data_IF_905337395566
#
_entry.id   IF_905337395566
#
_cell.length_a   1.000
_cell.length_b   1.000
_cell.length_c   1.000
_cell.angle_alpha   90.00
_cell.angle_beta   90.00
_cell.angle_gamma   90.00
#
_symmetry.space_group_name_H-M   'P 1'
#
loop_
_entity.id
_entity.type
_entity.pdbx_description
1 polymer ?
#
# COMPACT_ATOMS: atom_id res chain seq x y z
N UNK A 1 3.22 -5.31 -3.98
CA UNK A 1 3.97 -6.29 -4.55
C UNK A 1 2.78 -7.80 -4.89
N UNK A 2 1.49 -7.59 -4.52
CA UNK A 2 0.11 -8.06 -4.60
C UNK A 2 0.16 -8.27 -6.48
N UNK A 3 -0.06 -6.76 -6.86
CA UNK A 3 -0.63 -7.03 -8.00
C UNK A 3 0.26 -7.53 -8.78
N UNK A 4 1.94 -7.09 -9.03
CA UNK A 4 2.50 -7.53 -9.83
C UNK A 4 3.00 -8.83 -9.56
N UNK A 5 2.28 -9.70 -8.56
CA UNK A 5 2.69 -11.26 -8.54
C UNK A 5 1.34 -11.74 -9.33
N UNK A 6 0.01 -10.97 -8.77
CA UNK A 6 -1.25 -11.33 -9.79
C UNK A 6 -1.20 -11.00 -11.06
N UNK A 7 -0.63 -10.23 -12.00
CA UNK A 7 -0.68 -10.06 -13.20
C UNK A 7 -0.28 -11.03 -14.24
N UNK A 8 0.59 -12.16 -13.79
CA UNK A 8 0.80 -13.11 -14.55
C UNK A 8 -0.13 -14.45 -14.50
N UNK A 9 -1.26 -14.33 -13.49
CA UNK A 9 -2.21 -15.08 -13.99
C UNK A 9 -3.34 -14.42 -14.44
N UNK A 10 -3.42 -13.18 -14.58
CA UNK A 10 -4.45 -12.43 -15.61
C UNK A 10 -4.45 -13.33 -16.95
N UNK A 11 -5.61 -13.73 -17.49
CA UNK A 11 -6.29 -13.98 -18.87
C UNK A 11 -5.78 -13.10 -19.92
N UNK A 12 -6.11 -11.50 -19.70
CA UNK A 12 -5.74 -11.06 -20.88
C UNK A 12 -5.19 -9.85 -20.69
N UNK A 13 -4.10 -8.92 -22.06
CA UNK A 13 -3.29 -8.18 -21.90
C UNK A 13 -3.66 -6.79 -21.08
N UNK A 14 -4.91 -6.71 -21.68
CA UNK A 14 -5.95 -5.12 -20.52
C UNK A 14 -5.85 -5.26 -18.91
N UNK A 15 -5.66 -6.73 -18.70
CA UNK A 15 -5.93 -6.72 -17.11
C UNK A 15 -4.32 -6.67 -16.36
N UNK A 16 -3.38 -7.51 -17.41
CA UNK A 16 -1.97 -7.57 -17.02
C UNK A 16 -1.72 -6.27 -17.14
N UNK A 17 -1.89 -5.04 -18.03
CA UNK A 17 -1.38 -3.36 -18.15
C UNK A 17 -1.95 -2.98 -16.73
N UNK A 18 -3.31 -3.54 -16.41
CA UNK A 18 -3.89 -2.21 -15.64
C UNK A 18 -3.36 -3.01 -13.87
N UNK A 19 -2.94 -4.13 -13.88
CA UNK A 19 -2.31 -4.79 -12.07
C UNK A 19 -0.51 -4.22 -12.61
N UNK A 20 -0.42 -4.19 -13.86
CA UNK A 20 1.18 -3.48 -13.54
C UNK A 20 1.38 -2.39 -13.30
N UNK A 21 0.49 -1.32 -14.09
CA UNK A 21 0.49 0.05 -14.21
C UNK A 21 0.19 0.61 -12.12
N UNK A 22 -0.99 -0.15 -11.81
CA UNK A 22 -1.02 0.08 -10.72
C UNK A 22 0.02 -0.48 -9.67
N UNK A 23 0.43 -1.40 -9.71
CA UNK A 23 1.50 -2.35 -9.10
C UNK A 23 2.79 -1.28 -8.89
N UNK A 24 3.35 -0.87 -10.04
CA UNK A 24 3.99 0.49 -10.47
C UNK A 24 3.85 1.26 -9.42
N UNK A 25 2.94 1.60 -9.29
CA UNK A 25 2.22 3.12 -8.91
C UNK A 25 2.63 2.71 -7.53
N UNK A 26 2.44 1.84 -6.88
CA UNK A 26 2.22 1.39 -5.53
C UNK A 26 3.56 1.26 -5.07
N UNK A 27 4.43 1.14 -5.65
CA UNK A 27 5.99 1.19 -5.27
C UNK A 27 6.68 2.87 -5.02
N UNK A 28 5.72 3.42 -5.70
CA UNK A 28 6.10 4.97 -6.10
C UNK A 28 5.46 5.65 -4.68
N UNK A 29 4.20 4.75 -4.22
CA UNK A 29 3.64 5.07 -2.70
C UNK A 29 4.19 4.64 -1.90
N UNK A 30 5.31 3.64 -1.47
CA UNK A 30 6.14 3.45 -0.64
C UNK A 30 6.86 4.02 -0.46
N UNK A 31 7.81 4.30 -1.51
CA UNK A 31 9.24 5.66 -1.94
C UNK A 31 8.29 7.31 -1.07
N UNK A 32 6.66 7.77 -1.73
CA UNK A 32 6.36 8.33 -0.47
C UNK A 32 6.20 8.78 0.71
N UNK A 33 5.52 7.64 1.41
CA UNK A 33 5.77 7.17 2.58
C UNK A 33 6.64 6.80 3.63
N UNK A 34 7.82 6.07 2.85
CA UNK A 34 9.09 5.92 3.30
C UNK A 34 10.20 7.40 3.48
N UNK A 35 10.16 8.04 2.64
CA UNK A 35 10.60 10.18 2.68
C UNK A 35 10.03 10.64 3.81
N UNK A 36 8.60 10.17 3.55
CA UNK A 36 7.77 11.06 5.35
C UNK A 36 8.00 10.88 6.51
N UNK A 37 8.47 9.35 6.39
CA UNK A 37 8.80 8.78 7.92
C UNK A 37 10.09 9.43 8.40
N UNK A 38 11.16 9.27 6.91
CA UNK A 38 12.82 9.56 7.04
C UNK A 38 12.61 11.31 7.58
N UNK A 39 11.81 12.13 6.98
CA UNK A 39 11.81 13.58 6.75
C UNK A 39 11.15 13.50 8.67
N UNK A 40 10.11 13.11 9.16
CA UNK A 40 10.22 13.25 10.48
C UNK A 40 10.71 12.82 11.22
N UNK A 41 11.63 11.75 11.35
CA UNK A 41 12.85 11.00 11.68
C UNK A 41 14.23 11.37 11.93
N UNK A 42 14.53 12.17 10.70
CA UNK A 42 15.93 11.89 10.32
C UNK A 42 16.65 12.95 11.56
N UNK A 43 16.03 13.62 12.44
CA UNK A 43 17.08 14.56 13.28
C UNK A 43 16.46 13.87 14.85
N UNK A 44 15.92 12.94 14.70
CA UNK A 44 15.37 12.13 16.22
C UNK A 44 16.76 12.04 17.41
N UNK A 45 16.52 11.88 18.36
CA UNK A 45 17.66 11.28 18.79
C UNK A 45 17.44 9.92 19.31
N UNK A 46 18.15 8.57 19.61
CA UNK A 46 17.55 7.57 20.08
C UNK A 46 16.34 7.74 21.06
N UNK A 47 17.11 8.60 22.17
CA UNK A 47 16.13 8.64 23.20
C UNK A 47 14.44 9.17 22.80
N UNK A 48 14.34 9.98 21.92
CA UNK A 48 13.08 10.39 21.34
C UNK A 48 12.94 9.21 20.95
N UNK A 49 13.44 8.13 20.01
CA UNK A 49 12.64 7.23 18.69
C UNK A 49 12.17 6.05 19.87
N UNK A 50 13.10 5.87 21.11
CA UNK A 50 12.55 4.88 22.65
C UNK A 50 11.42 5.65 23.16
N UNK A 51 11.40 6.68 23.60
CA UNK A 51 10.05 7.26 23.86
C UNK A 51 9.18 7.37 23.29
N UNK A 52 8.91 7.17 21.82
CA UNK A 52 7.85 7.02 21.32
C UNK A 52 7.31 5.46 20.60
N UNK A 53 8.12 4.57 21.48
CA UNK A 53 7.74 3.70 21.12
C UNK A 53 8.29 3.01 19.39
N UNK A 54 9.21 3.73 18.78
CA UNK A 54 9.67 3.36 17.85
C UNK A 54 10.84 2.61 17.63
N UNK A 55 11.39 2.31 18.79
CA UNK A 55 13.21 1.15 18.65
C UNK A 55 12.93 0.30 17.90
N UNK A 56 11.39 -1.15 17.98
CA UNK A 56 11.83 -1.63 17.18
C UNK A 56 12.33 -1.84 15.80
N UNK A 57 11.68 -0.65 15.22
CA UNK A 57 11.71 -0.48 13.63
C UNK A 57 13.08 0.25 13.22
N UNK A 58 13.90 0.22 14.36
CA UNK A 58 15.38 0.60 13.92
C UNK A 58 16.26 -0.13 14.56
N UNK A 59 16.02 -0.88 15.83
CA UNK A 59 16.96 -1.95 16.52
C UNK A 59 17.95 -2.66 15.16
N UNK A 60 17.47 -2.74 14.40
CA UNK A 60 18.49 -3.85 13.45
C UNK A 60 19.84 -3.25 12.77
N UNK A 61 19.23 -1.64 12.23
CA UNK A 61 19.45 -0.68 10.97
C UNK A 61 19.81 0.50 11.73
N UNK A 62 19.92 0.43 13.26
CA UNK A 62 20.74 1.98 13.76
C UNK A 62 19.31 3.01 13.09
N UNK A 63 19.45 4.02 12.52
CA UNK A 63 18.93 4.85 11.89
C UNK A 63 17.84 4.83 10.37
N UNK A 64 18.21 3.56 10.44
CA UNK A 64 17.35 3.36 8.63
C UNK A 64 16.23 2.27 9.49
N UNK A 65 15.21 3.11 8.68
CA UNK A 65 13.98 2.55 9.15
C UNK A 65 13.63 0.95 8.51
N UNK A 66 13.22 0.03 9.27
CA UNK A 66 12.82 -1.34 8.90
C UNK A 66 11.85 -1.53 8.82
N UNK A 67 10.91 -2.63 7.31
CA UNK A 67 9.52 -2.95 7.11
C UNK A 67 9.20 -3.66 8.01
N UNK A 68 7.93 -3.43 9.22
CA UNK A 68 7.35 -4.20 9.37
C UNK A 68 6.01 -3.65 10.43
N UNK A 69 5.23 -4.66 10.43
CA UNK A 69 3.71 -3.78 10.81
C UNK A 69 3.86 -3.23 12.34
N UNK A 70 2.73 -2.39 12.41
CA UNK A 70 2.73 -1.32 13.56
C UNK A 70 2.62 -2.87 14.92
N UNK A 71 2.27 -4.07 14.62
CA UNK A 71 2.63 -4.75 15.45
C UNK A 71 4.30 -5.73 15.59
N UNK A 72 4.82 -5.20 15.54
CA UNK A 72 5.95 -5.45 15.11
C UNK A 72 6.27 -6.97 14.15
N UNK A 73 5.61 -6.81 13.56
CA UNK A 73 5.67 -8.62 12.22
C UNK A 73 6.06 -8.27 11.49
N UNK A 74 7.73 -8.64 10.88
CA UNK A 74 8.53 -8.37 9.43
C UNK A 74 7.55 -8.47 8.51
N UNK A 75 7.33 -7.79 7.41
CA UNK A 75 7.51 -8.59 6.00
C UNK A 75 7.04 -10.16 5.64
N UNK A 76 6.39 -10.62 5.42
CA UNK A 76 5.52 -11.45 5.14
C UNK A 76 5.06 -11.48 4.02
N UNK A 77 5.74 -12.54 2.83
CA UNK A 77 4.89 -12.76 1.56
C UNK A 77 3.48 -13.84 1.81
N UNK A 78 3.46 -14.40 2.64
CA UNK A 78 2.11 -14.83 2.80
C UNK A 78 1.05 -14.40 3.10
N UNK A 79 1.28 -12.75 3.09
CA UNK A 79 0.21 -11.99 3.19
C UNK A 79 -0.60 -11.67 1.40
N UNK A 80 0.59 -11.67 0.34
CA UNK A 80 0.00 -11.76 -0.34
C UNK A 80 -0.98 -12.52 -1.06
N UNK A 81 -1.97 -12.12 -1.32
CA UNK A 81 -3.41 -13.01 -2.03
C UNK A 81 -3.27 -13.12 -3.66
N UNK A 82 -2.36 -13.95 -3.64
CA UNK A 82 -2.37 -14.41 -5.29
C UNK A 82 -2.85 -16.03 -5.67
N UNK A 83 -4.19 -16.05 -6.12
CA UNK A 83 -4.74 -17.45 -6.09
C UNK A 83 -4.75 -17.51 -7.08
N UNK A 84 -4.50 -17.31 -8.40
CA UNK A 84 -4.75 -17.76 -10.06
C UNK A 84 -6.36 -17.88 -10.45
N UNK A 85 -7.14 -16.90 -9.41
CA UNK A 85 -8.58 -16.49 -9.87
C UNK A 85 -8.81 -15.57 -10.19
N UNK A 86 -8.96 -14.89 -11.10
CA UNK A 86 -8.89 -13.06 -11.72
C UNK A 86 -10.06 -12.59 -10.39
N UNK A 87 -11.47 -13.62 -10.56
CA UNK A 87 -12.25 -12.82 -9.68
C UNK A 87 -11.96 -12.40 -8.34
N UNK A 88 -11.56 -13.63 -7.70
CA UNK A 88 -11.28 -13.56 -6.38
C UNK A 88 -9.56 -12.65 -6.25
N UNK A 89 -8.62 -12.05 -6.61
CA UNK A 89 -7.68 -11.81 -6.85
C UNK A 89 -8.71 -10.24 -6.92
N UNK A 90 -9.16 -9.78 -8.05
CA UNK A 90 -9.72 -8.62 -7.83
C UNK A 90 -10.57 -8.12 -6.52
N UNK A 91 -11.35 -9.16 -5.77
CA UNK A 91 -11.78 -8.61 -5.11
C UNK A 91 -11.15 -8.55 -3.84
N UNK A 92 -10.26 -9.12 -3.65
CA UNK A 92 -8.83 -8.97 -2.66
C UNK A 92 -8.32 -7.34 -2.92
N UNK A 93 -8.41 -7.12 -4.20
CA UNK A 93 -7.46 -5.92 -4.44
C UNK A 93 -8.87 -4.67 -4.16
N UNK A 94 -9.86 -5.13 -4.86
CA UNK A 94 -10.79 -3.69 -4.41
C UNK A 94 -10.76 -3.53 -2.60
N UNK A 95 -10.90 -4.92 -2.01
CA UNK A 95 -10.81 -4.56 -0.43
C UNK A 95 -9.29 -4.06 0.21
N UNK A 96 -8.53 -3.96 -0.39
CA UNK A 96 -7.09 -3.72 -0.53
C UNK A 96 -7.07 -2.41 -0.29
N UNK A 97 -7.58 -1.43 -1.56
CA UNK A 97 -7.70 -0.26 -1.60
C UNK A 97 -8.56 0.55 -0.94
N UNK A 98 -9.45 -0.14 -0.40
CA UNK A 98 -10.24 0.29 0.39
C UNK A 98 -10.07 0.84 2.10
N UNK A 99 -9.22 -0.48 2.28
CA UNK A 99 -8.42 -0.51 3.38
C UNK A 99 -7.06 0.89 3.44
N UNK A 100 -6.62 1.00 2.25
CA UNK A 100 -5.29 1.67 2.07
C UNK A 100 -5.78 3.33 2.43
N UNK A 101 -7.02 3.15 1.64
CA UNK A 101 -8.03 4.51 1.98
C UNK A 101 -8.15 5.22 3.23
N UNK A 102 -8.58 3.92 3.46
CA UNK A 102 -9.20 4.25 5.07
C UNK A 102 -7.60 4.68 5.86
N UNK A 103 -6.76 4.03 5.92
CA UNK A 103 -5.44 3.82 6.58
C UNK A 103 -4.97 5.52 6.65
N UNK A 104 -5.04 5.84 5.44
CA UNK A 104 -4.26 7.20 4.91
C UNK A 104 -5.57 8.54 5.26
N UNK A 105 -6.73 7.92 5.38
CA UNK A 105 -7.85 9.50 5.92
C UNK A 105 -7.36 9.19 7.98
N UNK A 106 -7.48 8.00 8.52
CA UNK A 106 -7.11 7.77 9.86
C UNK A 106 -5.89 8.62 10.06
N UNK A 107 -4.77 8.25 9.15
CA UNK A 107 -3.36 9.09 9.50
C UNK A 107 -3.58 10.92 9.08
N UNK A 108 -4.48 10.93 8.21
CA UNK A 108 -4.25 12.71 7.94
C UNK A 108 -5.01 13.09 9.49
N UNK A 109 -6.30 12.45 10.12
CA UNK A 109 -6.48 13.21 11.25
C UNK A 109 -6.18 12.64 12.58
N UNK A 110 -4.91 12.19 12.56
CA UNK A 110 -3.64 12.13 13.91
C UNK A 110 -3.14 13.49 13.84
N UNK A 111 -2.94 14.07 12.18
CA UNK A 111 -1.68 15.36 12.15
C UNK A 111 -2.24 16.62 11.85
N UNK A 112 -1.72 17.61 12.54
CA UNK A 112 -2.48 19.02 11.83
C UNK A 112 -1.01 19.51 11.19
N UNK A 113 -0.05 19.11 10.90
CA UNK A 113 1.19 19.03 10.04
C UNK A 113 0.66 19.40 8.37
N UNK A 114 0.86 20.56 7.51
CA UNK A 114 -0.01 20.54 6.36
C UNK A 114 1.59 19.97 5.54
N UNK A 115 2.20 20.01 5.74
CA UNK A 115 3.88 18.78 5.16
C UNK A 115 3.28 17.43 4.96
N UNK A 116 2.77 17.28 5.97
CA UNK A 116 2.61 15.21 6.30
C UNK A 116 1.08 15.34 5.42
N UNK A 117 0.11 16.04 5.49
CA UNK A 117 -1.35 16.08 5.22
C UNK A 117 -1.20 16.26 3.65
N UNK A 118 -0.59 16.83 2.90
CA UNK A 118 -0.71 17.21 1.39
C UNK A 118 -0.55 16.20 1.40
N UNK A 119 0.45 15.34 1.52
CA UNK A 119 1.08 13.99 0.33
C UNK A 119 0.30 12.99 0.45
N UNK A 120 -0.16 12.85 1.97
CA UNK A 120 -1.27 11.79 2.38
C UNK A 120 -2.84 11.77 2.02
N UNK A 121 -2.87 13.09 1.49
CA UNK A 121 -4.16 13.20 0.49
C UNK A 121 -4.03 13.16 -0.69
N UNK A 122 -3.05 12.95 -1.50
CA UNK A 122 -2.64 12.38 -2.75
C UNK A 122 -2.67 11.07 -2.30
N UNK A 123 -2.30 10.33 -1.70
CA UNK A 123 -2.09 9.27 -1.92
C UNK A 123 -3.88 8.37 -1.64
N UNK A 124 -4.12 8.91 -0.57
CA UNK A 124 -5.93 8.67 -0.74
C UNK A 124 -6.33 8.32 -2.00
N UNK A 125 -5.93 9.66 -2.42
CA UNK A 125 -6.99 10.11 -3.58
C UNK A 125 -6.41 9.07 -4.86
N UNK A 126 -5.37 8.48 -4.81
CA UNK A 126 -4.87 7.42 -5.96
C UNK A 126 -5.43 6.20 -5.54
N UNK A 127 -5.47 5.97 -3.84
CA UNK A 127 -6.65 4.68 -3.72
C UNK A 127 -7.91 4.75 -4.40
N UNK A 128 -8.43 6.04 -4.34
CA UNK A 128 -10.17 6.22 -4.82
C UNK A 128 -8.99 5.50 -6.74
N UNK A 129 -8.87 5.79 -7.09
CA UNK A 129 -8.45 5.62 -8.34
C UNK A 129 -7.84 4.10 -8.60
N UNK A 130 -6.99 3.56 -8.01
CA UNK A 130 -6.99 2.13 -8.24
C UNK A 130 -7.88 1.48 -8.15
N UNK A 131 -8.85 1.55 -6.33
CA UNK A 131 -10.52 0.88 -6.57
C UNK A 131 -11.49 1.65 -7.49
N UNK A 132 -11.45 2.39 -8.48
CA UNK A 132 -12.47 2.42 -9.72
C UNK A 132 -11.73 1.35 -10.84
N UNK A 133 -10.40 1.39 -11.26
CA UNK A 133 -9.97 0.75 -12.16
C UNK A 133 -9.90 -0.48 -11.90
N UNK A 134 -9.91 -1.59 -10.73
CA UNK A 134 -10.20 -2.63 -10.61
C UNK A 134 -11.18 -2.97 -10.07
N UNK A 135 -12.47 -2.07 -9.98
CA UNK A 135 -13.79 -2.13 -9.94
C UNK A 135 -14.07 -2.37 -11.78
N UNK A 136 -14.34 -1.38 -12.26
CA UNK A 136 -14.36 -1.74 -13.73
C UNK A 136 -13.60 -3.17 -14.65
N UNK A 137 -12.76 -3.37 -14.47
CA UNK A 137 -12.22 -4.81 -14.84
C UNK A 137 -13.28 -5.85 -13.99
N UNK A 138 -13.16 -5.66 -12.66
CA UNK A 138 -13.86 -6.80 -11.93
C UNK A 138 -15.50 -6.53 -12.93
N UNK A 139 -16.55 -5.86 -13.06
CA UNK A 139 -17.54 -5.49 -13.24
C UNK A 139 -17.67 -6.45 -14.95
N UNK A 140 -16.53 -5.77 -15.58
CA UNK A 140 -16.05 -6.40 -16.71
C UNK A 140 -16.01 -7.81 -17.14
N UNK A 141 -15.73 -8.87 -15.90
CA UNK A 141 -15.05 -10.31 -16.23
C UNK A 141 -16.53 -10.79 -15.68
N UNK A 142 -16.80 -10.24 -15.06
CA UNK A 142 -18.24 -10.93 -13.88
C UNK A 142 -19.37 -10.66 -15.60
N UNK A 143 -19.47 -9.19 -16.06
CA UNK A 143 -20.21 -9.58 -17.29
C UNK A 143 -20.10 -10.61 -18.52
N UNK A 144 -18.97 -10.90 -18.64
CA UNK A 144 -18.20 -11.80 -19.52
C UNK A 144 -18.15 -13.19 -19.11
N UNK A 145 -18.71 -13.23 -17.67
CA UNK A 145 -19.07 -14.95 -17.06
C UNK A 145 -17.23 -15.70 -17.06
N UNK A 146 -16.14 -14.34 -16.71
CA UNK A 146 -15.18 -15.19 -16.71
C UNK A 146 -14.80 -15.63 -15.08
N UNK A 147 -14.04 -16.96 -14.69
CA UNK A 147 -14.02 -17.50 -13.53
C UNK A 147 -12.39 -17.60 -13.16
#
# INVERSE_FOLDING_TARGET
LRYLSQRFGMPDQKAKAILNDIGTEELAHLEMVGTIVHQLTKSASIEEIEKAGLGPYYTDHGVDVYPQSAAGFPFDANCLACKGDPIANLQENLAAEQKARATYENLINLTDDPDVIGPLLFLRQREIVHFTRFKELYDEYKSKGIK
#
